data_IF_864155187900
#
_entry.id   IF_864155187900
#
_cell.length_a   1.000
_cell.length_b   1.000
_cell.length_c   1.000
_cell.angle_alpha   90.00
_cell.angle_beta   90.00
_cell.angle_gamma   90.00
#
_symmetry.space_group_name_H-M   'P 1'
#
loop_
_entity.id
_entity.type
_entity.pdbx_description
1 polymer ?
#
# COMPACT_ATOMS: atom_id res chain seq x y z
N UNK A 1 -3.62 -11.32 23.47
CA UNK A 1 -3.82 -10.05 24.48
C UNK A 1 -3.10 -8.81 23.96
N UNK A 2 -3.42 -8.30 23.57
CA UNK A 2 -2.76 -6.63 23.70
C UNK A 2 -3.33 -5.87 22.52
N UNK A 3 -4.60 -5.43 22.68
CA UNK A 3 -5.41 -4.86 21.65
C UNK A 3 -6.31 -3.75 22.74
N UNK A 4 -6.14 -3.56 23.89
CA UNK A 4 -6.47 -2.32 24.30
C UNK A 4 -5.32 -1.75 25.35
N UNK A 5 -5.30 -0.06 24.05
CA UNK A 5 -4.35 0.95 24.87
C UNK A 5 -4.59 2.23 24.16
N UNK A 6 -6.52 2.52 24.32
CA UNK A 6 -6.82 3.80 23.67
C UNK A 6 -8.23 3.73 24.42
N UNK A 7 -8.07 4.20 25.55
CA UNK A 7 -8.76 4.41 26.71
C UNK A 7 -9.31 5.94 26.00
N UNK A 8 -10.90 5.57 25.87
CA UNK A 8 -11.72 6.66 26.01
C UNK A 8 -13.03 6.23 26.02
N UNK A 9 -14.20 6.65 26.80
CA UNK A 9 -15.33 6.65 27.50
C UNK A 9 -16.50 6.96 26.53
N UNK A 10 -17.65 6.08 26.15
CA UNK A 10 -18.85 5.73 25.40
C UNK A 10 -19.37 7.04 26.51
N UNK A 11 -20.00 7.96 25.85
CA UNK A 11 -21.02 9.09 25.57
C UNK A 11 -20.99 10.12 24.49
N UNK A 12 -21.91 10.71 24.25
CA UNK A 12 -21.97 11.20 22.85
C UNK A 12 -22.09 10.62 21.82
N UNK A 13 -23.41 10.24 21.55
CA UNK A 13 -24.21 9.98 20.37
C UNK A 13 -25.73 10.74 20.53
N UNK A 14 -25.44 11.85 19.42
CA UNK A 14 -26.86 13.06 19.39
C UNK A 14 -26.67 13.21 18.29
N UNK A 15 -27.20 13.40 17.01
CA UNK A 15 -27.46 14.15 16.00
C UNK A 15 -28.90 14.90 15.92
N UNK A 16 -29.06 15.68 15.44
CA UNK A 16 -30.01 16.61 15.64
C UNK A 16 -30.61 16.92 13.78
N UNK A 17 -32.20 15.97 13.94
CA UNK A 17 -32.53 16.02 12.47
C UNK A 17 -33.66 17.85 12.39
N UNK A 18 -33.88 18.07 10.96
CA UNK A 18 -34.48 19.22 10.69
C UNK A 18 -34.87 20.45 10.18
N UNK A 19 -34.55 20.72 9.27
CA UNK A 19 -35.85 22.08 9.12
C UNK A 19 -36.10 21.81 7.49
N UNK A 20 -37.85 22.26 7.33
CA UNK A 20 -38.26 22.42 6.07
C UNK A 20 -38.00 23.22 5.18
N UNK A 21 -38.75 23.00 3.64
CA UNK A 21 -39.82 23.74 3.16
C UNK A 21 -39.40 24.95 1.94
N UNK A 22 -40.21 24.52 1.01
CA UNK A 22 -41.07 25.70 0.26
C UNK A 22 -41.22 24.94 -1.28
N UNK A 23 -43.03 25.46 -1.43
CA UNK A 23 -43.48 24.65 -2.71
C UNK A 23 -44.17 25.79 -3.51
N UNK A 24 -44.45 25.52 -4.21
CA UNK A 24 -44.71 26.80 -6.04
C UNK A 24 -44.09 26.49 -7.32
N UNK A 25 -44.69 26.40 -8.46
CA UNK A 25 -46.02 26.70 -9.23
C UNK A 25 -46.25 26.28 -9.96
N UNK A 26 -47.51 25.08 -10.21
CA UNK A 26 -47.61 24.59 -11.90
C UNK A 26 -48.31 25.84 -12.58
N UNK A 27 -48.07 26.07 -13.82
CA UNK A 27 -49.31 26.02 -14.90
C UNK A 27 -49.09 25.62 -16.25
N UNK A 28 -50.18 24.93 -16.98
CA UNK A 28 -50.07 24.20 -18.12
C UNK A 28 -50.06 24.76 -19.39
N UNK A 29 -49.31 24.33 -20.58
CA UNK A 29 -49.80 24.64 -22.25
C UNK A 29 -48.90 23.46 -23.01
N UNK A 30 -50.39 22.98 -23.35
CA UNK A 30 -50.73 22.54 -24.27
C UNK A 30 -50.06 21.35 -25.57
N UNK A 31 -50.70 20.58 -26.08
CA UNK A 31 -50.07 19.65 -26.97
C UNK A 31 -49.91 20.40 -28.61
N UNK A 32 -48.81 20.55 -29.53
CA UNK A 32 -49.42 20.09 -30.86
C UNK A 32 -48.37 19.49 -31.84
N UNK A 33 -48.87 18.47 -32.63
CA UNK A 33 -47.59 18.08 -33.17
C UNK A 33 -46.46 17.87 -33.94
N UNK A 34 -45.68 17.08 -34.33
CA UNK A 34 -44.98 16.80 -35.43
C UNK A 34 -44.07 17.38 -36.35
N UNK A 35 -43.18 17.73 -36.65
CA UNK A 35 -42.29 17.63 -37.56
C UNK A 35 -40.72 16.55 -37.01
N UNK A 36 -40.17 15.66 -38.15
CA UNK A 36 -39.49 14.58 -38.51
C UNK A 36 -38.51 15.23 -39.28
N UNK A 37 -37.23 15.65 -38.38
CA UNK A 37 -36.06 16.11 -39.19
C UNK A 37 -35.02 15.22 -38.55
N UNK A 38 -34.13 14.25 -38.90
CA UNK A 38 -32.71 13.13 -38.82
C UNK A 38 -31.92 14.41 -37.98
N UNK A 39 -31.73 14.39 -37.19
CA UNK A 39 -30.55 14.55 -36.25
C UNK A 39 -29.60 13.42 -35.85
N UNK A 40 -28.08 13.87 -36.89
CA UNK A 40 -27.18 12.81 -36.98
C UNK A 40 -26.64 12.80 -35.19
N UNK A 41 -26.56 11.80 -34.75
CA UNK A 41 -25.49 11.09 -33.44
C UNK A 41 -24.16 12.19 -33.46
N UNK A 42 -24.24 13.26 -33.31
CA UNK A 42 -22.38 13.90 -32.67
C UNK A 42 -21.88 13.31 -31.45
N UNK A 43 -22.96 12.30 -30.84
CA UNK A 43 -22.40 11.98 -29.89
C UNK A 43 -21.78 10.50 -29.88
N UNK A 44 -22.08 10.02 -30.57
CA UNK A 44 -21.33 8.40 -31.30
C UNK A 44 -19.75 8.62 -31.35
N UNK A 45 -19.60 10.03 -31.99
CA UNK A 45 -18.37 9.57 -32.64
C UNK A 45 -17.35 10.80 -31.83
N UNK A 46 -17.88 10.82 -30.65
CA UNK A 46 -16.82 11.64 -29.42
C UNK A 46 -16.52 10.34 -28.76
N UNK A 47 -16.79 8.94 -28.76
CA UNK A 47 -16.42 8.00 -28.20
C UNK A 47 -15.79 7.03 -28.50
N UNK A 48 -15.29 7.13 -30.05
CA UNK A 48 -14.41 6.08 -30.55
C UNK A 48 -13.02 6.92 -30.85
N UNK A 49 -12.50 8.09 -30.49
CA UNK A 49 -11.29 8.60 -31.02
C UNK A 49 -10.21 8.88 -29.67
N UNK A 50 -10.66 7.77 -28.80
CA UNK A 50 -9.37 7.91 -27.64
C UNK A 50 -9.10 6.15 -26.80
N UNK A 51 -8.92 5.49 -27.77
CA UNK A 51 -8.88 4.26 -27.31
C UNK A 51 -7.64 3.56 -27.73
N UNK A 52 -6.55 4.26 -28.51
CA UNK A 52 -5.60 3.59 -28.56
C UNK A 52 -4.53 3.74 -27.82
N UNK A 53 -4.70 3.79 -25.97
CA UNK A 53 -3.76 3.71 -25.75
C UNK A 53 -3.56 2.64 -24.99
N UNK A 54 -2.20 2.04 -25.66
CA UNK A 54 -2.48 0.44 -25.11
C UNK A 54 -2.06 0.31 -23.76
N UNK A 55 -2.95 0.14 -22.72
CA UNK A 55 -2.85 -0.05 -21.34
C UNK A 55 -2.31 -0.86 -20.92
N UNK A 56 -0.60 -0.94 -20.82
CA UNK A 56 -0.07 -1.46 -20.44
C UNK A 56 -0.53 -2.44 -18.97
N UNK A 57 -1.09 -3.50 -19.15
CA UNK A 57 -1.87 -4.16 -17.65
C UNK A 57 -1.22 -4.07 -16.61
N UNK A 58 -1.44 -3.66 -15.40
CA UNK A 58 -0.87 -3.36 -14.25
C UNK A 58 -1.30 -4.23 -13.55
N UNK A 59 -0.10 -5.15 -13.20
CA UNK A 59 -0.23 -6.24 -12.35
C UNK A 59 -0.60 -5.81 -10.54
N UNK A 60 -1.10 -6.16 -10.37
CA UNK A 60 -2.10 -6.09 -8.99
C UNK A 60 -1.86 -7.04 -8.01
N UNK A 61 -0.80 -6.60 -7.13
CA UNK A 61 -0.50 -8.06 -6.00
C UNK A 61 -1.76 -7.80 -4.68
N UNK A 62 -1.82 -8.60 -4.49
CA UNK A 62 -3.05 -8.93 -2.97
C UNK A 62 -2.13 -9.58 -1.80
N UNK A 63 -1.95 -9.42 -0.85
CA UNK A 63 -1.59 -9.82 -0.03
C UNK A 63 -1.69 -9.27 1.52
N UNK A 64 -1.25 -10.17 2.43
CA UNK A 64 -1.45 -9.53 4.21
C UNK A 64 0.16 -9.15 4.64
N UNK A 65 0.18 -7.90 5.72
CA UNK A 65 1.40 -8.08 6.29
C UNK A 65 1.67 -9.38 7.14
N UNK A 66 2.12 -10.17 6.72
CA UNK A 66 2.62 -11.55 7.01
C UNK A 66 2.08 -12.50 7.12
N UNK A 67 2.22 -14.05 7.23
CA UNK A 67 1.57 -15.32 7.34
C UNK A 67 1.31 -15.95 7.89
N UNK A 68 2.05 -15.89 8.63
CA UNK A 68 2.10 -16.86 10.32
C UNK A 68 1.69 -16.29 11.59
N UNK A 69 0.33 -16.77 11.53
CA UNK A 69 -0.31 -16.86 12.48
C UNK A 69 -1.20 -17.52 13.03
N UNK A 70 -0.52 -17.66 14.57
CA UNK A 70 -1.43 -18.78 15.62
C UNK A 70 -2.61 -19.53 15.17
N UNK A 71 -3.63 -18.28 15.02
CA UNK A 71 -5.25 -18.46 15.13
C UNK A 71 -5.54 -18.98 13.70
N UNK A 72 -4.52 -18.76 12.61
CA UNK A 72 -5.19 -19.14 11.35
C UNK A 72 -5.21 -20.67 11.25
N UNK A 73 -4.12 -21.52 12.13
CA UNK A 73 -4.09 -22.77 12.36
C UNK A 73 -5.42 -23.57 12.60
N UNK A 74 -6.29 -23.35 12.91
CA UNK A 74 -7.75 -23.38 13.51
C UNK A 74 -8.43 -23.74 12.40
N UNK A 75 -8.40 -23.92 11.29
CA UNK A 75 -8.72 -24.28 10.14
C UNK A 75 -9.41 -22.48 9.71
N UNK A 76 -9.26 -21.32 10.06
CA UNK A 76 -9.82 -19.76 9.73
C UNK A 76 -8.97 -19.85 8.33
N UNK A 77 -7.79 -20.79 7.85
CA UNK A 77 -7.17 -20.40 6.69
C UNK A 77 -6.09 -21.41 6.37
N UNK A 78 -5.54 -21.80 7.52
CA UNK A 78 -4.95 -23.11 7.22
C UNK A 78 -5.65 -24.33 7.70
N UNK A 79 -5.60 -25.63 6.85
CA UNK A 79 -6.04 -26.69 6.99
C UNK A 79 -5.56 -27.08 8.13
N UNK A 80 -6.74 -27.83 8.90
CA UNK A 80 -6.03 -28.28 10.48
C UNK A 80 -4.82 -29.59 10.10
N UNK A 81 -3.79 -29.43 11.38
CA UNK A 81 -3.27 -30.52 10.88
C UNK A 81 -1.67 -29.75 9.87
N UNK A 82 -1.86 -29.12 9.53
CA UNK A 82 -0.90 -28.05 8.36
C UNK A 82 0.52 -28.31 8.79
N UNK A 83 1.35 -28.28 8.51
CA UNK A 83 2.55 -28.33 9.43
C UNK A 83 3.32 -26.95 8.85
N UNK A 84 4.05 -26.03 9.62
CA UNK A 84 4.25 -24.91 9.57
C UNK A 84 5.05 -24.65 8.77
N UNK A 85 5.85 -25.24 8.19
CA UNK A 85 6.62 -25.11 7.31
C UNK A 85 6.36 -24.99 5.65
N UNK A 86 4.84 -25.42 5.52
CA UNK A 86 4.00 -25.55 4.55
C UNK A 86 3.46 -24.52 4.02
N UNK A 87 3.04 -23.86 5.53
CA UNK A 87 2.42 -22.19 6.08
C UNK A 87 2.62 -21.17 4.48
N UNK A 88 3.61 -21.20 3.88
CA UNK A 88 4.07 -20.31 2.89
C UNK A 88 3.57 -20.73 1.43
N UNK A 89 3.72 -21.62 1.09
CA UNK A 89 3.31 -22.72 0.21
C UNK A 89 2.03 -22.70 0.04
N UNK A 90 1.03 -22.63 1.04
CA UNK A 90 -0.40 -22.69 1.03
C UNK A 90 -0.51 -21.64 1.03
N UNK A 91 -0.05 -20.50 1.69
CA UNK A 91 -0.64 -18.97 1.79
C UNK A 91 -0.20 -18.41 -0.22
N UNK A 92 0.93 -18.62 -0.36
CA UNK A 92 0.85 -18.27 -2.13
C UNK A 92 0.01 -18.98 -3.05
N UNK A 93 -0.56 -20.16 -2.65
CA UNK A 93 -1.82 -20.73 -3.46
C UNK A 93 -2.74 -19.93 -3.26
N UNK A 94 -2.97 -18.82 -2.64
CA UNK A 94 -4.00 -18.29 -2.42
C UNK A 94 -3.91 -16.82 -2.53
N UNK A 95 -3.02 -16.14 -2.40
CA UNK A 95 -2.12 -14.82 -2.32
C UNK A 95 -1.36 -14.71 -3.40
N UNK A 96 -0.94 -13.32 -4.00
CA UNK A 96 -0.09 -13.39 -4.84
C UNK A 96 0.97 -12.44 -4.12
N UNK A 97 0.99 -12.12 -3.07
CA UNK A 97 1.97 -11.36 -2.13
C UNK A 97 1.83 -11.30 -0.65
N UNK A 98 2.69 -10.88 -0.41
CA UNK A 98 2.91 -10.58 1.48
C UNK A 98 4.34 -9.91 1.68
N UNK A 99 3.81 -8.77 2.81
CA UNK A 99 5.07 -8.04 3.73
C UNK A 99 5.65 -8.86 4.59
N UNK A 100 6.59 -9.01 4.79
CA UNK A 100 7.83 -10.03 5.56
C UNK A 100 7.72 -8.81 6.35
N UNK A 101 7.01 -8.87 7.75
CA UNK A 101 7.23 -8.16 9.04
C UNK A 101 8.43 -8.60 10.01
N UNK A 102 8.48 -9.40 9.91
CA UNK A 102 9.81 -10.55 11.06
C UNK A 102 11.05 -9.62 10.74
N UNK A 103 11.16 -8.82 9.55
CA UNK A 103 12.88 -8.10 8.81
C UNK A 103 12.59 -6.87 10.09
N UNK A 104 11.36 -6.34 10.32
CA UNK A 104 11.27 -4.81 11.46
C UNK A 104 11.95 -5.13 12.42
N UNK A 105 11.76 -6.84 13.01
CA UNK A 105 12.59 -7.20 14.82
C UNK A 105 13.72 -7.86 14.26
N UNK A 106 14.30 -8.07 13.33
CA UNK A 106 15.71 -8.34 13.04
C UNK A 106 15.69 -8.79 11.41
N UNK A 107 17.12 -8.82 11.44
CA UNK A 107 17.36 -9.34 9.54
C UNK A 107 17.64 -10.95 9.68
N UNK A 108 16.68 -12.01 8.90
CA UNK A 108 16.37 -13.14 9.10
C UNK A 108 18.12 -14.01 8.43
N UNK A 109 17.67 -15.35 8.95
CA UNK A 109 19.25 -16.00 8.94
C UNK A 109 18.89 -15.86 7.32
N UNK A 110 20.28 -16.42 6.58
CA UNK A 110 20.08 -16.91 4.94
C UNK A 110 19.15 -18.24 4.42
N UNK A 111 18.97 -18.97 5.61
CA UNK A 111 18.37 -20.37 5.16
C UNK A 111 16.93 -20.30 5.15
N UNK A 112 16.72 -18.89 6.40
CA UNK A 112 15.09 -18.70 6.33
C UNK A 112 14.82 -18.32 4.83
N UNK A 113 15.91 -17.12 4.33
CA UNK A 113 15.00 -16.56 2.94
C UNK A 113 15.23 -17.45 2.10
N UNK A 114 16.45 -18.31 1.90
CA UNK A 114 16.35 -19.28 0.67
C UNK A 114 15.45 -20.27 1.10
N UNK A 115 14.52 -20.52 2.28
CA UNK A 115 13.50 -21.79 2.16
C UNK A 115 12.23 -20.86 1.53
N UNK A 116 12.05 -19.42 1.68
CA UNK A 116 10.83 -18.69 1.10
C UNK A 116 11.02 -18.42 -0.06
N UNK A 117 12.21 -18.47 -0.03
CA UNK A 117 12.45 -18.33 -2.53
C UNK A 117 11.88 -19.55 -2.57
N UNK A 118 11.81 -20.72 -1.96
CA UNK A 118 12.01 -22.31 -2.74
C UNK A 118 10.44 -22.57 -2.27
N UNK A 119 9.42 -22.09 -1.18
CA UNK A 119 8.75 -22.27 -0.76
C UNK A 119 7.14 -21.93 -1.66
N UNK A 120 7.51 -20.47 -2.25
CA UNK A 120 6.63 -19.50 -2.78
C UNK A 120 6.10 -20.21 -3.97
N UNK A 121 4.69 -19.99 -4.43
CA UNK A 121 4.68 -19.86 -6.10
C UNK A 121 5.44 -19.11 -6.61
N UNK A 122 5.87 -19.47 -7.90
CA UNK A 122 6.15 -18.39 -8.95
C UNK A 122 5.63 -17.68 -9.23
N UNK A 123 5.85 -16.27 -9.37
CA UNK A 123 5.45 -14.90 -9.36
C UNK A 123 5.02 -14.18 -8.27
N UNK A 124 5.08 -15.05 -7.04
CA UNK A 124 5.01 -14.36 -5.71
C UNK A 124 5.59 -13.01 -5.63
N UNK A 125 4.73 -12.76 -4.98
CA UNK A 125 5.63 -10.95 -4.30
C UNK A 125 6.15 -11.09 -3.19
N UNK A 126 7.29 -10.75 -2.86
CA UNK A 126 7.65 -10.72 -0.79
C UNK A 126 7.89 -8.61 -1.14
N UNK A 127 7.16 -8.31 -0.10
CA UNK A 127 7.54 -7.19 0.48
C UNK A 127 8.16 -6.90 1.60
N UNK A 128 9.09 -5.99 1.62
CA UNK A 128 10.05 -6.10 2.93
C UNK A 128 10.05 -4.61 3.91
N UNK A 129 9.45 -4.46 5.00
CA UNK A 129 9.73 -3.71 5.88
C UNK A 129 10.97 -3.70 6.24
N UNK A 130 11.76 -2.15 6.48
CA UNK A 130 12.88 -1.93 6.57
C UNK A 130 13.07 -1.99 8.24
N UNK A 131 14.24 -2.46 8.89
CA UNK A 131 14.29 -2.82 10.11
C UNK A 131 13.40 -1.23 11.17
N UNK A 132 13.78 -1.64 12.33
CA UNK A 132 12.88 -0.94 13.26
C UNK A 132 14.62 -0.43 13.46
N UNK A 133 15.49 -0.30 13.75
CA UNK A 133 16.88 -0.12 14.22
C UNK A 133 17.54 1.31 13.32
N UNK A 134 17.04 0.96 11.54
CA UNK A 134 16.82 2.14 10.98
C UNK A 134 15.80 2.68 10.58
N UNK A 135 14.84 2.81 10.78
CA UNK A 135 13.41 3.67 10.85
C UNK A 135 13.56 4.23 11.84
N UNK A 136 12.93 3.60 13.36
CA UNK A 136 13.01 4.22 14.67
C UNK A 136 14.04 4.61 15.29
N UNK A 137 14.86 3.72 15.17
CA UNK A 137 15.81 3.50 16.82
C UNK A 137 16.66 4.86 16.18
N UNK A 138 17.85 4.46 15.27
CA UNK A 138 18.30 5.44 14.43
C UNK A 138 17.63 6.61 14.04
N UNK A 139 16.27 6.15 13.32
CA UNK A 139 15.43 7.45 12.75
C UNK A 139 16.14 7.81 11.41
N UNK A 140 16.83 7.29 11.08
CA UNK A 140 17.48 7.47 9.57
C UNK A 140 18.45 8.29 9.69
N UNK A 141 19.62 8.51 10.94
CA UNK A 141 20.60 9.37 10.91
C UNK A 141 21.40 8.54 10.21
N UNK A 142 22.07 8.20 8.71
CA UNK A 142 22.43 7.44 7.87
C UNK A 142 22.01 5.58 7.95
N UNK A 143 21.84 5.04 7.20
CA UNK A 143 21.83 3.38 7.23
C UNK A 143 22.20 2.64 7.11
N UNK A 144 23.74 2.69 7.26
CA UNK A 144 25.33 1.90 7.88
C UNK A 144 24.86 0.69 7.06
N UNK A 145 25.70 -0.34 7.99
CA UNK A 145 25.73 -1.67 7.84
C UNK A 145 24.61 -2.13 7.99
N UNK A 146 24.22 -2.42 9.27
CA UNK A 146 22.75 -2.84 9.35
C UNK A 146 21.89 -2.67 7.76
N UNK A 147 21.72 -1.52 7.07
CA UNK A 147 21.09 -1.66 5.70
C UNK A 147 21.83 -2.13 4.78
N UNK A 148 23.12 -2.51 4.82
CA UNK A 148 24.08 -3.57 3.56
C UNK A 148 23.60 -4.87 4.01
N UNK A 149 23.74 -5.13 5.24
CA UNK A 149 22.89 -6.68 5.40
C UNK A 149 22.13 -6.90 5.32
N UNK A 150 21.12 -5.99 5.59
CA UNK A 150 19.86 -6.24 4.96
C UNK A 150 19.47 -6.27 3.59
N UNK A 151 20.07 -5.16 2.79
CA UNK A 151 20.08 -5.58 1.09
C UNK A 151 20.70 -6.93 1.05
N UNK A 152 21.88 -7.26 1.42
CA UNK A 152 22.21 -8.89 0.82
C UNK A 152 21.13 -9.98 1.11
N UNK A 153 20.93 -9.95 2.67
CA UNK A 153 20.20 -10.50 3.13
C UNK A 153 18.55 -10.71 1.64
N UNK A 154 18.16 -9.73 1.66
CA UNK A 154 16.64 -9.77 1.21
C UNK A 154 17.11 -10.36 -0.61
N UNK A 155 18.36 -9.48 -0.98
CA UNK A 155 18.93 -9.77 -2.41
C UNK A 155 18.65 -11.24 -2.74
N UNK A 156 18.94 -12.30 -2.11
CA UNK A 156 18.77 -13.52 -2.06
C UNK A 156 17.37 -14.23 -2.89
N UNK A 157 16.32 -13.50 -2.44
CA UNK A 157 14.67 -13.73 -2.70
C UNK A 157 15.01 -13.29 -4.32
N UNK A 158 15.49 -12.13 -5.03
CA UNK A 158 15.37 -11.72 -6.31
C UNK A 158 15.53 -12.20 -7.31
N UNK A 159 16.77 -13.62 -6.94
CA UNK A 159 16.97 -14.94 -7.56
C UNK A 159 15.91 -15.36 -8.70
N UNK A 160 14.70 -15.18 -7.81
CA UNK A 160 13.67 -15.79 -8.78
C UNK A 160 12.55 -14.55 -8.95
N UNK A 161 12.99 -13.38 -8.91
CA UNK A 161 11.94 -12.56 -9.44
C UNK A 161 10.89 -12.20 -8.44
N UNK A 162 10.99 -12.77 -7.19
CA UNK A 162 9.88 -12.35 -6.14
C UNK A 162 10.57 -11.01 -5.40
N UNK A 163 11.20 -10.54 -5.75
CA UNK A 163 11.39 -9.10 -4.57
C UNK A 163 10.74 -7.87 -5.12
N UNK A 164 9.62 -7.80 -4.21
CA UNK A 164 8.43 -6.76 -3.91
C UNK A 164 9.44 -5.51 -3.52
N UNK A 165 8.48 -4.56 -3.17
CA UNK A 165 8.99 -3.54 -2.84
C UNK A 165 9.77 -3.32 -1.23
N UNK A 166 10.47 -2.23 -0.88
CA UNK A 166 11.30 -2.16 0.34
C UNK A 166 10.23 -1.42 1.10
N UNK A 167 9.58 -1.78 2.07
CA UNK A 167 8.78 -0.51 2.98
C UNK A 167 9.81 0.38 3.99
N UNK A 168 9.98 1.58 3.85
CA UNK A 168 10.00 2.70 4.79
C UNK A 168 8.80 3.38 5.16
N UNK A 169 8.67 2.44 6.61
CA UNK A 169 7.49 2.96 7.62
C UNK A 169 8.08 3.82 8.58
N UNK A 170 7.78 5.10 8.96
CA UNK A 170 8.45 5.93 9.36
C UNK A 170 7.61 6.19 10.56
N UNK A 171 7.94 6.39 12.18
CA UNK A 171 7.19 6.88 13.21
C UNK A 171 6.45 8.06 13.15
N UNK A 172 5.60 8.33 13.64
CA UNK A 172 4.92 9.52 13.98
C UNK A 172 5.87 10.57 14.91
N UNK A 173 6.63 10.51 15.37
CA UNK A 173 7.70 11.21 15.93
C UNK A 173 8.45 12.10 14.97
N UNK A 174 9.03 11.08 13.97
CA UNK A 174 9.61 11.66 13.26
C UNK A 174 9.25 13.07 12.62
N UNK A 175 9.32 14.01 12.63
CA UNK A 175 9.04 15.03 11.78
C UNK A 175 9.97 15.47 10.27
N UNK A 176 9.31 16.05 8.93
CA UNK A 176 9.97 16.16 7.86
C UNK A 176 11.65 16.55 8.37
N UNK A 177 12.43 15.97 7.66
CA UNK A 177 14.07 16.42 7.51
C UNK A 177 13.93 15.70 6.17
N UNK A 178 13.88 16.55 4.80
CA UNK A 178 14.08 16.18 3.58
C UNK A 178 15.50 15.68 3.18
N UNK A 179 16.88 16.05 4.00
CA UNK A 179 17.78 15.61 3.89
C UNK A 179 17.89 13.60 4.07
N UNK A 180 17.35 13.58 4.54
CA UNK A 180 17.02 12.06 4.48
C UNK A 180 16.55 11.50 4.23
N UNK A 181 15.88 11.74 3.30
CA UNK A 181 14.63 11.13 1.77
C UNK A 181 16.84 11.18 0.53
N UNK A 182 17.14 12.51 1.06
CA UNK A 182 18.44 12.66 -0.06
C UNK A 182 19.80 11.30 0.14
N UNK A 183 19.82 11.09 1.65
CA UNK A 183 20.67 10.33 2.36
C UNK A 183 20.62 8.99 1.90
N UNK A 184 19.02 8.44 1.99
CA UNK A 184 18.56 7.09 1.76
C UNK A 184 18.64 6.90 0.04
N UNK A 185 18.71 8.12 -0.95
CA UNK A 185 19.07 8.25 -2.50
C UNK A 185 20.30 8.11 -2.82
N UNK A 186 21.22 8.02 -1.94
CA UNK A 186 22.69 8.15 -2.30
C UNK A 186 22.99 6.38 -1.75
N UNK A 187 22.34 5.51 -0.74
CA UNK A 187 22.81 4.42 -0.68
C UNK A 187 21.67 3.01 -1.17
N UNK A 188 20.49 3.46 -1.90
CA UNK A 188 19.79 3.02 -2.19
C UNK A 188 20.17 2.05 -3.55
N UNK A 189 20.52 0.89 -4.05
CA UNK A 189 20.84 0.21 -5.14
C UNK A 189 19.29 0.48 -6.37
N UNK A 190 20.45 0.94 -7.25
CA UNK A 190 18.67 0.91 -8.47
C UNK A 190 18.82 -0.45 -9.14
N UNK A 191 17.27 -0.28 -9.67
CA UNK A 191 16.64 -1.48 -9.64
C UNK A 191 15.50 -2.19 -8.84
N UNK A 192 15.57 -1.86 -7.62
CA UNK A 192 14.72 -2.42 -6.56
C UNK A 192 14.09 -0.91 -5.95
N UNK A 193 12.78 -1.68 -5.67
CA UNK A 193 11.35 -1.09 -5.62
C UNK A 193 11.52 -0.69 -4.23
N UNK A 194 11.21 0.76 -4.20
CA UNK A 194 11.05 1.59 -2.50
C UNK A 194 10.20 2.15 -2.59
N UNK A 195 9.11 1.87 -1.01
CA UNK A 195 7.62 2.67 -0.84
C UNK A 195 8.29 3.26 0.80
N UNK A 196 7.54 4.34 0.88
CA UNK A 196 7.60 5.09 2.27
C UNK A 196 6.12 5.28 2.33
N UNK A 197 6.18 4.62 3.87
CA UNK A 197 4.43 5.01 4.41
C UNK A 197 5.33 6.46 5.94
N UNK A 198 4.60 7.66 5.53
CA UNK A 198 4.73 8.65 6.42
C UNK A 198 3.78 8.70 7.45
N UNK A 199 4.27 8.57 9.41
CA UNK A 199 3.17 8.60 10.16
C UNK A 199 3.06 9.57 10.69
N UNK A 200 3.87 11.38 10.29
CA UNK A 200 4.15 12.04 10.18
C UNK A 200 3.27 13.28 9.43
N UNK A 201 2.43 14.28 9.47
CA UNK A 201 1.89 14.81 8.60
C UNK A 201 2.83 15.64 7.43
N UNK A 202 3.67 16.04 8.79
CA UNK A 202 4.95 17.18 7.79
C UNK A 202 5.75 16.92 6.56
N UNK A 203 5.48 15.14 6.23
CA UNK A 203 5.84 14.82 5.07
C UNK A 203 5.25 14.67 3.89
N UNK A 204 3.93 15.18 4.04
CA UNK A 204 2.49 15.10 3.10
C UNK A 204 2.95 16.51 2.42
N UNK A 205 4.02 16.55 1.65
CA UNK A 205 4.61 17.86 0.98
C UNK A 205 4.68 17.99 -0.48
N UNK A 206 5.15 18.83 -1.06
CA UNK A 206 5.71 19.06 -2.35
C UNK A 206 6.72 18.74 -2.47
N UNK A 207 7.37 19.04 -1.88
CA UNK A 207 9.04 19.26 -1.57
C UNK A 207 8.97 16.98 -1.48
N UNK A 208 8.75 16.33 -0.64
CA UNK A 208 8.80 15.26 -0.98
C UNK A 208 8.41 14.39 -1.89
N UNK A 209 6.88 14.57 -2.34
CA UNK A 209 7.00 14.61 -3.47
C UNK A 209 7.59 14.56 -4.49
N UNK A 210 8.36 15.44 -5.09
CA UNK A 210 9.18 15.63 -5.77
C UNK A 210 10.19 14.79 -5.62
N UNK A 211 10.64 14.67 -4.96
CA UNK A 211 11.49 13.80 -4.50
C UNK A 211 11.80 12.17 -4.60
N UNK A 212 10.42 11.60 -4.38
CA UNK A 212 9.75 10.60 -4.39
C UNK A 212 9.80 10.65 -5.95
N UNK A 213 8.98 11.12 -6.63
CA UNK A 213 9.07 11.51 -8.29
C UNK A 213 10.31 10.95 -8.86
N UNK A 214 11.34 11.96 -8.29
CA UNK A 214 12.78 12.07 -8.75
C UNK A 214 13.11 10.67 -9.10
N UNK A 215 12.78 9.89 -7.73
CA UNK A 215 13.44 8.32 -7.29
C UNK A 215 12.58 7.27 -7.95
N UNK A 216 11.75 7.41 -8.39
CA UNK A 216 10.82 6.47 -8.65
C UNK A 216 10.57 5.93 -7.67
N UNK A 217 10.27 5.96 -6.37
CA UNK A 217 9.69 5.64 -5.36
C UNK A 217 8.20 5.80 -5.12
N UNK A 218 7.33 5.09 -4.66
CA UNK A 218 6.33 4.91 -4.03
C UNK A 218 5.72 5.36 -2.84
N UNK A 219 4.69 6.05 -2.41
CA UNK A 219 4.15 6.85 -1.35
C UNK A 219 3.02 5.24 -1.12
N UNK A 220 3.14 4.85 0.08
CA UNK A 220 2.61 3.63 0.92
C UNK A 220 1.30 4.68 1.68
N UNK A 221 0.03 4.47 1.06
CA UNK A 221 -1.12 5.14 2.00
C UNK A 221 -1.79 4.03 3.00
N UNK A 222 -1.67 4.58 4.54
CA UNK A 222 -2.62 3.12 5.48
C UNK A 222 -3.75 3.91 5.49
N UNK A 223 -4.85 3.17 5.02
CA UNK A 223 -6.08 3.32 5.37
C UNK A 223 -6.31 2.52 6.09
N UNK A 224 -6.73 3.23 7.82
CA UNK A 224 -7.63 2.92 8.87
C UNK A 224 -8.88 3.49 8.93
N UNK A 225 -9.72 2.77 9.38
CA UNK A 225 -10.94 3.61 9.63
C UNK A 225 -11.20 4.49 10.75
N UNK A 226 -10.44 4.80 10.71
CA UNK A 226 -9.84 6.04 12.34
C UNK A 226 -8.80 7.50 11.45
N UNK A 227 -8.66 6.47 10.18
CA UNK A 227 -8.06 8.00 9.19
C UNK A 227 -8.96 8.10 8.17
N UNK A 228 -9.75 9.34 8.39
CA UNK A 228 -10.27 9.68 7.66
C UNK A 228 -9.94 10.39 6.29
N UNK A 229 -8.41 10.46 6.18
CA UNK A 229 -7.90 10.89 5.13
C UNK A 229 -6.98 10.10 4.23
N UNK A 230 -7.64 9.57 2.78
CA UNK A 230 -6.26 9.29 2.36
C UNK A 230 -5.32 10.60 2.06
N UNK A 231 -3.80 10.68 2.73
CA UNK A 231 -3.03 12.32 2.94
C UNK A 231 -2.24 12.39 1.70
N UNK A 232 -2.00 11.44 1.05
CA UNK A 232 -1.63 12.36 -0.80
C UNK A 232 -3.06 12.21 -1.50
N UNK A 233 -3.06 13.19 -2.59
CA UNK A 233 -4.02 13.30 -3.45
C UNK A 233 -2.83 12.86 -4.51
N UNK A 234 -1.75 12.22 -4.35
CA UNK A 234 -0.32 11.94 -5.73
C UNK A 234 -0.22 10.64 -5.89
N UNK A 235 0.04 10.18 -6.97
CA UNK A 235 0.17 9.02 -7.56
C UNK A 235 1.83 9.06 -7.63
N UNK A 236 2.89 8.52 -6.79
CA UNK A 236 3.74 8.28 -7.16
C UNK A 236 3.98 6.60 -7.68
N UNK A 237 5.57 6.76 -8.30
CA UNK A 237 5.89 5.21 -9.23
C UNK A 237 5.71 4.24 -8.61
#
# INVERSE_FOLDING_TARGET
>A
SEWNSWGMSEREMSCPAEHDGCAGNEKPLKDSAVDSGGVTNQSEQILSESAEGESAATDIFIGTAGYNYPHWRSGVFYPRGLSQSLELRHYSGVFSAVEINATFHGIPREETVDSWSRDAKSGFQFGWKVPRAITHDARLSGLGETWEVFLDRISRIGETRSLGPILFQLPPSLVKDISKLDAIADVTPSGMKFAFEFRNETWYCSEVYEVLRRMQWAICENISPDSSTIRSMEVTA
#
